data_IF_893818107141
#
_entry.id   IF_893818107141
#
_cell.length_a   1.000
_cell.length_b   1.000
_cell.length_c   1.000
_cell.angle_alpha   90.00
_cell.angle_beta   90.00
_cell.angle_gamma   90.00
#
_symmetry.space_group_name_H-M   'P 1'
#
loop_
_entity.id
_entity.type
_entity.pdbx_description
1 polymer ?
#
# COMPACT_ATOMS: atom_id res chain seq x y z
N UNK A 1 23.79 -21.74 -9.03
CA UNK A 1 23.75 -19.89 -9.41
C UNK A 1 21.97 -20.33 -9.52
N UNK A 2 21.00 -19.64 -8.57
CA UNK A 2 19.71 -19.41 -8.64
C UNK A 2 19.63 -18.68 -10.07
N UNK A 3 18.13 -19.03 -11.07
CA UNK A 3 18.04 -18.29 -11.96
C UNK A 3 17.91 -16.92 -11.41
N UNK A 4 17.52 -15.72 -12.18
CA UNK A 4 17.76 -14.32 -11.59
C UNK A 4 16.03 -14.60 -11.34
N UNK A 5 15.27 -14.03 -10.35
CA UNK A 5 13.81 -14.16 -10.18
C UNK A 5 12.70 -12.95 -11.56
N UNK A 6 12.20 -13.75 -12.48
CA UNK A 6 11.32 -13.18 -13.33
C UNK A 6 10.38 -12.11 -12.55
N UNK A 7 10.47 -11.25 -12.45
CA UNK A 7 9.85 -9.67 -11.95
C UNK A 7 8.58 -9.46 -12.75
N UNK A 8 8.47 -9.79 -13.83
CA UNK A 8 7.52 -9.85 -14.84
C UNK A 8 6.38 -11.10 -14.36
N UNK A 9 7.14 -12.19 -14.42
CA UNK A 9 5.88 -13.01 -13.60
C UNK A 9 5.44 -13.02 -12.00
N UNK A 10 6.44 -12.22 -11.60
CA UNK A 10 5.53 -12.27 -10.34
C UNK A 10 4.78 -11.64 -10.10
N UNK A 11 5.23 -10.28 -11.39
CA UNK A 11 3.77 -9.36 -11.10
C UNK A 11 2.49 -9.55 -11.66
N UNK A 12 2.34 -10.65 -12.58
CA UNK A 12 1.06 -11.03 -12.80
C UNK A 12 0.76 -11.59 -11.71
N UNK A 13 1.33 -12.34 -10.94
CA UNK A 13 0.78 -13.50 -10.02
C UNK A 13 0.41 -12.80 -8.70
N UNK A 14 0.96 -11.39 -8.63
CA UNK A 14 0.02 -10.50 -7.85
C UNK A 14 -0.55 -9.22 -7.90
N UNK A 15 -0.76 -9.24 -9.23
CA UNK A 15 -2.36 -8.21 -9.89
C UNK A 15 -2.89 -9.59 -9.43
N UNK A 16 -3.10 -11.12 -10.02
CA UNK A 16 -3.58 -11.48 -9.55
C UNK A 16 -4.25 -12.18 -8.33
N UNK A 17 -3.11 -11.98 -7.40
CA UNK A 17 -3.31 -12.07 -6.04
C UNK A 17 -3.75 -10.94 -5.42
N UNK A 18 -4.21 -9.80 -5.98
CA UNK A 18 -5.06 -8.35 -5.27
C UNK A 18 -6.39 -8.70 -5.84
N UNK A 19 -6.34 -8.92 -7.06
CA UNK A 19 -7.82 -9.00 -7.90
C UNK A 19 -8.38 -10.41 -7.74
N UNK A 20 -7.39 -11.14 -6.47
CA UNK A 20 -8.94 -12.50 -5.94
C UNK A 20 -9.98 -12.36 -4.92
N UNK A 21 -9.58 -11.24 -4.52
CA UNK A 21 -10.86 -11.07 -2.99
C UNK A 21 -11.00 -9.52 -3.37
N UNK A 22 -11.75 -8.73 -2.69
CA UNK A 22 -12.19 -7.19 -2.89
C UNK A 22 -11.96 -7.01 -1.73
N UNK A 23 -10.28 -6.26 -1.92
CA UNK A 23 -9.55 -5.48 -1.02
C UNK A 23 -10.55 -3.85 -0.70
N UNK A 24 -11.32 -3.50 -1.41
CA UNK A 24 -11.90 -2.56 -1.17
C UNK A 24 -12.59 -2.17 0.36
N UNK A 25 -12.85 -3.93 0.65
CA UNK A 25 -13.64 -4.11 2.30
C UNK A 25 -13.11 -3.83 2.95
N UNK A 26 -11.21 -3.87 3.23
CA UNK A 26 -10.44 -3.64 3.79
C UNK A 26 -9.63 -2.67 3.92
N UNK A 27 -9.74 -1.98 2.59
CA UNK A 27 -9.10 -0.70 2.23
C UNK A 27 -10.08 0.29 2.35
N UNK A 28 -11.12 0.37 2.39
CA UNK A 28 -11.91 1.66 3.04
C UNK A 28 -12.15 1.89 4.36
N UNK A 29 -11.17 0.67 5.05
CA UNK A 29 -11.06 1.17 6.51
C UNK A 29 -10.01 2.25 6.97
N UNK A 30 -9.08 2.13 5.99
CA UNK A 30 -7.81 2.65 5.97
C UNK A 30 -8.10 4.44 5.89
N UNK A 31 -9.26 4.91 5.03
CA UNK A 31 -9.44 6.03 4.59
C UNK A 31 -8.62 7.22 5.38
N UNK A 32 -8.18 7.44 6.94
CA UNK A 32 -7.88 8.50 7.78
C UNK A 32 -6.35 8.09 7.03
N UNK A 33 -5.92 7.11 6.13
CA UNK A 33 -4.49 7.42 6.25
C UNK A 33 -4.07 8.17 4.55
N UNK A 34 -5.28 8.08 3.89
CA UNK A 34 -5.01 8.86 2.58
C UNK A 34 -5.40 10.39 3.09
N UNK A 35 -6.02 10.61 3.97
CA UNK A 35 -6.40 12.38 4.88
C UNK A 35 -5.00 12.69 5.21
N UNK A 36 -4.44 12.12 5.73
CA UNK A 36 -3.45 12.72 6.80
C UNK A 36 -2.31 12.55 5.49
N UNK A 37 -2.13 11.87 4.67
CA UNK A 37 -1.08 11.78 3.73
C UNK A 37 -1.46 13.13 2.80
N UNK A 38 -2.54 13.46 2.78
CA UNK A 38 -2.98 14.48 1.86
C UNK A 38 -2.93 15.99 2.64
N UNK A 39 -2.89 16.15 3.89
CA UNK A 39 -2.44 17.20 4.69
C UNK A 39 -0.81 16.91 4.61
N UNK A 40 -0.27 16.14 4.94
CA UNK A 40 1.30 16.21 5.20
C UNK A 40 1.98 16.53 4.47
N UNK A 41 1.06 16.40 2.61
CA UNK A 41 1.85 16.53 1.53
C UNK A 41 1.30 18.17 1.05
N UNK A 42 0.63 19.13 1.87
CA UNK A 42 0.12 20.35 1.54
C UNK A 42 -0.72 20.32 0.44
N UNK A 43 -1.54 19.56 0.13
CA UNK A 43 -1.93 19.71 -1.50
C UNK A 43 -3.10 20.81 -1.55
N UNK A 44 -2.97 21.32 -2.64
CA UNK A 44 -3.84 22.78 -2.85
C UNK A 44 -4.81 22.45 -4.41
N UNK A 45 -5.60 23.36 -3.91
CA UNK A 45 -6.54 23.35 -5.48
C UNK A 45 -6.12 23.40 -6.31
N UNK A 46 -6.45 22.73 -7.43
CA UNK A 46 -6.40 22.88 -8.98
C UNK A 46 -4.48 22.23 -9.21
N UNK A 47 -4.07 22.09 -8.45
CA UNK A 47 -2.37 21.35 -8.00
C UNK A 47 -2.94 19.53 -9.36
N UNK A 48 -2.44 18.95 -9.64
CA UNK A 48 -2.72 17.58 -10.85
C UNK A 48 -1.67 16.78 -9.66
N UNK A 49 -2.53 16.09 -9.04
CA UNK A 49 -2.22 14.96 -8.03
C UNK A 49 -2.47 13.54 -8.98
N UNK A 50 -0.92 12.59 -8.67
CA UNK A 50 -1.01 11.40 -9.25
C UNK A 50 -1.21 10.56 -8.08
N UNK A 51 -2.35 9.40 -8.05
CA UNK A 51 -2.19 8.13 -7.32
C UNK A 51 -1.67 7.35 -7.38
N UNK A 52 -1.05 6.76 -6.91
CA UNK A 52 0.10 5.15 -7.56
C UNK A 52 -0.52 4.43 -6.67
N UNK A 53 -1.01 3.08 -7.32
CA UNK A 53 -1.69 2.16 -7.43
C UNK A 53 -2.42 2.12 -5.62
N UNK A 54 -3.61 2.92 -6.35
CA UNK A 54 -4.37 4.25 -5.63
C UNK A 54 -5.10 2.41 -5.14
N UNK A 55 -5.73 1.12 -5.11
CA UNK A 55 -6.56 0.49 -4.91
C UNK A 55 -8.01 1.16 -5.60
N UNK A 56 -8.60 1.33 -4.42
CA UNK A 56 -9.98 1.47 -4.19
C UNK A 56 -10.19 3.61 -3.61
N UNK A 57 -8.76 3.92 -3.91
CA UNK A 57 -8.97 5.40 -3.90
C UNK A 57 -8.91 5.92 -2.56
N UNK A 58 -8.08 5.74 -1.46
CA UNK A 58 -8.20 6.33 -0.40
C UNK A 58 -7.38 8.15 -0.47
N UNK A 59 -6.33 7.87 -0.77
CA UNK A 59 -5.51 9.27 -1.47
C UNK A 59 -6.14 10.03 -2.68
N UNK A 60 -6.51 9.45 -3.20
CA UNK A 60 -7.42 9.84 -4.51
C UNK A 60 -8.32 10.45 -4.26
N UNK A 61 -9.15 10.24 -3.15
CA UNK A 61 -10.35 10.89 -2.58
C UNK A 61 -10.16 12.18 -2.06
N UNK A 62 -9.11 11.53 -1.02
CA UNK A 62 -8.53 13.29 -0.22
C UNK A 62 -8.02 14.31 -0.86
N UNK A 63 -7.39 13.78 -2.00
CA UNK A 63 -6.85 14.69 -2.88
C UNK A 63 -7.89 15.88 -3.74
N UNK A 64 -8.83 14.63 -4.07
CA UNK A 64 -10.06 15.61 -4.88
C UNK A 64 -11.02 16.39 -3.96
N UNK A 65 -11.36 15.96 -2.45
CA UNK A 65 -12.18 16.59 -1.69
C UNK A 65 -10.82 18.19 -1.21
N UNK A 66 -10.01 18.01 -1.87
CA UNK A 66 -8.63 19.51 -1.66
C UNK A 66 -8.88 20.49 -2.67
N UNK A 67 -9.64 19.81 -3.61
CA UNK A 67 -9.55 20.64 -5.17
C UNK A 67 -8.85 20.51 -6.36
N UNK A 68 -7.95 18.83 -5.78
CA UNK A 68 -6.95 18.88 -6.61
C UNK A 68 -6.98 18.06 -7.75
N UNK A 69 -6.69 18.46 -9.13
CA UNK A 69 -7.23 17.70 -10.33
C UNK A 69 -6.28 16.03 -10.20
N UNK A 70 -7.12 15.55 -9.74
CA UNK A 70 -6.64 13.96 -9.08
C UNK A 70 -6.53 13.28 -11.21
N UNK A 71 -5.60 12.36 -11.25
CA UNK A 71 -5.23 10.95 -11.73
C UNK A 71 -5.47 9.91 -10.92
N UNK A 72 -6.40 8.80 -10.73
CA UNK A 72 -5.90 7.51 -9.57
C UNK A 72 -5.43 6.55 -10.55
N UNK A 73 -4.35 5.14 -10.16
CA UNK A 73 -3.64 4.50 -10.87
C UNK A 73 -3.48 3.21 -9.95
N UNK A 74 -4.28 1.91 -11.19
CA UNK A 74 -3.90 0.77 -10.42
C UNK A 74 -3.93 -0.25 -11.64
N UNK A 75 -2.81 -1.34 -11.36
CA UNK A 75 -3.10 -2.21 -12.67
C UNK A 75 -4.09 -3.14 -12.08
N UNK A 76 -4.96 -3.62 -11.00
CA UNK A 76 -6.05 -4.08 -11.01
C UNK A 76 -7.45 -3.07 -11.47
N UNK A 77 -8.17 -3.43 -12.21
CA UNK A 77 -9.18 -2.65 -13.33
C UNK A 77 -10.23 -2.41 -12.02
N UNK A 78 -10.74 -3.63 -11.18
CA UNK A 78 -11.65 -3.73 -10.72
C UNK A 78 -11.57 -2.60 -9.47
N UNK A 79 -10.22 -2.64 -8.28
CA UNK A 79 -10.15 -1.66 -7.79
C UNK A 79 -10.81 -0.11 -7.82
N UNK A 80 -10.17 0.15 -9.20
CA UNK A 80 -10.31 1.41 -10.04
C UNK A 80 -11.89 1.37 -10.05
N UNK A 81 -12.46 0.54 -10.38
CA UNK A 81 -14.10 0.61 -10.41
C UNK A 81 -14.58 1.28 -9.06
N UNK A 82 -14.20 0.42 -8.30
CA UNK A 82 -14.48 0.70 -6.59
C UNK A 82 -14.15 2.03 -6.22
N UNK A 83 -13.33 2.95 -6.92
CA UNK A 83 -12.56 3.76 -6.78
C UNK A 83 -13.73 4.89 -7.43
N UNK A 84 -13.74 4.77 -8.68
CA UNK A 84 -14.96 5.32 -9.44
C UNK A 84 -16.03 5.65 -8.98
N UNK A 85 -16.41 4.60 -8.50
CA UNK A 85 -17.81 4.66 -7.32
C UNK A 85 -18.37 5.53 -6.28
N UNK A 86 -16.95 5.54 -5.72
CA UNK A 86 -16.75 6.39 -4.15
C UNK A 86 -16.75 7.61 -4.98
N UNK A 87 -16.27 7.88 -5.97
CA UNK A 87 -15.68 9.21 -6.37
C UNK A 87 -17.20 9.75 -6.60
N UNK A 88 -18.12 9.05 -7.64
CA UNK A 88 -19.27 9.44 -8.04
C UNK A 88 -20.05 9.52 -6.89
N UNK A 89 -19.91 9.26 -5.83
CA UNK A 89 -21.25 9.04 -4.58
C UNK A 89 -20.61 10.36 -3.88
N UNK A 90 -19.20 10.89 -4.02
CA UNK A 90 -19.13 12.08 -3.48
C UNK A 90 -19.33 13.62 -4.53
N UNK A 91 -19.65 13.08 -5.41
CA UNK A 91 -19.84 13.72 -6.59
C UNK A 91 -17.74 14.70 -6.89
N UNK A 92 -17.02 14.38 -6.75
CA UNK A 92 -15.71 14.22 -7.09
C UNK A 92 -15.49 13.66 -8.53
N UNK A 93 -15.02 14.60 -9.30
CA UNK A 93 -14.18 14.39 -10.83
C UNK A 93 -12.71 14.14 -10.45
N UNK A 94 -12.92 12.90 -10.89
CA UNK A 94 -10.65 12.06 -10.97
C UNK A 94 -11.19 11.53 -12.44
N UNK A 95 -10.28 11.52 -12.96
CA UNK A 95 -9.23 10.35 -14.02
C UNK A 95 -8.64 9.49 -13.03
N UNK A 96 -9.45 8.06 -13.63
CA UNK A 96 -9.13 6.26 -13.51
C UNK A 96 -8.20 6.29 -14.79
N UNK A 97 -7.42 5.33 -14.67
CA UNK A 97 -6.49 4.80 -15.53
C UNK A 97 -5.75 4.00 -15.26
N UNK A 98 -5.93 2.62 -15.75
CA UNK A 98 -4.94 1.29 -15.58
C UNK A 98 -3.37 1.94 -15.55
N UNK A 99 -2.31 1.29 -14.61
CA UNK A 99 -1.24 1.83 -14.95
C UNK A 99 -0.48 0.91 -14.22
N UNK A 100 0.85 0.58 -14.54
CA UNK A 100 1.65 0.01 -13.78
C UNK A 100 2.64 1.04 -12.96
N UNK A 101 2.98 0.69 -11.40
CA UNK A 101 3.70 2.01 -11.12
C UNK A 101 5.24 1.35 -11.09
N UNK A 102 5.76 0.74 -12.16
CA UNK A 102 7.25 0.65 -12.60
C UNK A 102 7.02 0.68 -14.05
N UNK A 103 6.18 1.29 -14.42
CA UNK A 103 6.11 1.92 -15.96
C UNK A 103 4.97 2.64 -16.26
N UNK A 104 5.06 3.78 -15.48
CA UNK A 104 3.39 4.92 -15.31
C UNK A 104 3.56 5.67 -16.72
N UNK A 105 2.34 5.68 -17.50
CA UNK A 105 2.41 5.99 -18.56
C UNK A 105 2.03 7.84 -19.00
N UNK A 106 3.21 8.29 -18.48
CA UNK A 106 2.87 10.11 -18.17
C UNK A 106 4.06 10.68 -18.63
N UNK A 107 4.19 11.80 -19.21
CA UNK A 107 5.32 12.98 -19.17
C UNK A 107 5.72 12.99 -17.78
N UNK A 108 7.42 13.45 -18.30
CA UNK A 108 7.97 13.67 -16.86
C UNK A 108 7.42 15.08 -16.39
N UNK A 109 8.04 15.20 -15.16
CA UNK A 109 7.00 16.19 -14.53
C UNK A 109 5.90 16.55 -14.73
N UNK A 110 4.92 15.57 -14.57
CA UNK A 110 3.79 15.99 -15.37
C UNK A 110 3.08 16.31 -13.92
N UNK A 111 3.25 16.16 -12.43
CA UNK A 111 2.48 16.42 -11.36
C UNK A 111 2.84 17.20 -10.72
N UNK A 112 2.46 17.63 -9.87
CA UNK A 112 2.63 18.64 -8.43
C UNK A 112 2.72 18.06 -7.23
N UNK A 113 2.05 16.80 -7.41
CA UNK A 113 2.51 15.39 -6.03
C UNK A 113 1.87 14.14 -6.66
N UNK A 114 2.92 13.47 -6.35
CA UNK A 114 2.66 11.76 -6.68
C UNK A 114 2.27 11.32 -5.10
N UNK A 115 1.28 10.52 -5.02
CA UNK A 115 0.79 10.57 -3.49
C UNK A 115 0.65 8.54 -3.72
N UNK A 116 0.75 7.65 -2.70
CA UNK A 116 0.46 5.88 -2.67
C UNK A 116 0.16 6.18 -1.34
N UNK A 117 -0.51 5.29 -1.30
CA UNK A 117 -1.22 4.97 -0.06
C UNK A 117 -1.13 3.25 0.18
N UNK A 118 0.01 2.54 0.93
CA UNK A 118 -0.04 0.94 1.16
C UNK A 118 0.14 0.45 -0.30
N UNK A 119 0.40 1.29 -1.42
CA UNK A 119 -0.09 0.48 -3.08
C UNK A 119 1.67 0.48 -3.09
N UNK A 120 2.40 1.14 -4.06
CA UNK A 120 3.78 1.14 -3.87
C UNK A 120 4.77 0.31 -3.46
N UNK A 121 4.64 0.03 -2.85
CA UNK A 121 5.17 -0.98 -1.46
C UNK A 121 5.44 -2.47 -2.04
N UNK A 122 3.92 -2.85 -2.90
CA UNK A 122 3.90 -4.04 -3.16
C UNK A 122 4.67 -4.05 -4.57
N UNK A 123 5.35 -3.00 -5.12
CA UNK A 123 5.50 -3.28 -6.41
C UNK A 123 6.77 -4.18 -6.39
N UNK A 124 7.45 -5.53 -6.96
CA UNK A 124 8.68 -6.00 -7.60
C UNK A 124 9.45 -5.31 -7.21
N UNK A 125 10.04 -4.10 -7.96
CA UNK A 125 11.07 -3.90 -8.44
C UNK A 125 11.05 -2.20 -7.47
N UNK A 126 11.52 -2.51 -6.49
CA UNK A 126 11.25 -0.80 -5.91
C UNK A 126 12.49 0.02 -6.39
N UNK A 127 13.18 -0.33 -7.09
CA UNK A 127 13.96 0.87 -7.34
C UNK A 127 13.43 2.05 -8.45
N UNK A 128 12.49 1.08 -9.84
CA UNK A 128 11.91 1.18 -10.91
C UNK A 128 11.10 2.22 -10.31
N UNK A 129 10.23 1.67 -9.42
CA UNK A 129 8.63 1.97 -9.22
C UNK A 129 9.06 3.65 -8.52
N UNK A 130 10.37 3.55 -7.39
CA UNK A 130 10.73 4.89 -6.79
C UNK A 130 11.85 5.95 -8.22
N UNK A 131 12.07 5.31 -9.04
CA UNK A 131 12.25 6.10 -10.48
C UNK A 131 10.84 7.07 -10.88
N UNK A 132 9.88 6.00 -11.25
CA UNK A 132 8.85 6.05 -11.90
C UNK A 132 8.08 7.83 -11.17
N UNK A 133 7.71 7.35 -9.74
CA UNK A 133 7.58 8.18 -9.15
C UNK A 133 8.16 9.52 -8.90
N UNK A 134 9.49 9.40 -8.50
CA UNK A 134 10.25 10.89 -9.13
C UNK A 134 10.16 11.43 -10.60
N UNK A 135 10.25 10.44 -11.59
CA UNK A 135 10.10 11.11 -12.94
C UNK A 135 8.92 11.90 -13.13
N UNK A 136 7.67 11.38 -12.78
CA UNK A 136 6.63 12.03 -13.15
C UNK A 136 6.06 13.19 -12.34
N UNK A 137 6.83 13.54 -10.82
CA UNK A 137 6.75 14.42 -9.74
C UNK A 137 7.33 15.51 -10.49
N UNK A 138 7.61 16.88 -10.93
CA UNK A 138 8.07 17.93 -10.93
C UNK A 138 9.13 18.30 -10.29
N UNK A 139 10.10 18.59 -10.54
CA UNK A 139 11.06 19.44 -9.51
C UNK A 139 10.47 20.60 -8.42
N UNK A 140 10.56 20.50 -7.16
CA UNK A 140 9.83 21.24 -6.11
C UNK A 140 8.47 20.29 -5.91
N UNK A 141 8.36 19.17 -6.23
CA UNK A 141 6.91 18.70 -5.89
C UNK A 141 7.28 17.65 -5.20
N UNK A 142 6.17 17.06 -4.81
CA UNK A 142 6.06 16.03 -3.60
C UNK A 142 5.89 14.69 -3.82
N UNK A 143 6.20 13.89 -3.45
CA UNK A 143 6.05 12.64 -3.71
C UNK A 143 6.02 11.74 -1.96
N UNK A 144 4.51 11.87 -1.72
CA UNK A 144 3.52 11.42 -0.67
C UNK A 144 3.29 9.76 -0.48
N UNK A 145 3.78 9.03 0.60
CA UNK A 145 4.00 7.85 0.81
C UNK A 145 3.26 7.26 2.07
N UNK A 146 2.22 7.28 1.91
CA UNK A 146 2.04 5.43 3.69
C UNK A 146 2.75 4.16 3.33
N UNK A 147 3.53 3.59 4.20
CA UNK A 147 3.83 2.21 4.11
C UNK A 147 4.40 1.81 5.37
N UNK A 148 3.88 0.46 5.56
CA UNK A 148 3.55 0.16 6.73
C UNK A 148 5.19 -0.16 7.05
N UNK A 149 5.60 -0.39 8.47
CA UNK A 149 6.90 -0.40 8.85
C UNK A 149 7.08 -1.78 9.70
N UNK A 150 8.39 -2.51 9.58
CA UNK A 150 8.77 -3.86 9.86
C UNK A 150 8.53 -4.12 11.07
N UNK A 151 8.64 -3.20 11.98
CA UNK A 151 8.35 -3.93 13.21
C UNK A 151 6.84 -3.78 13.46
N UNK A 152 6.05 -2.74 13.07
CA UNK A 152 4.51 -2.92 12.75
C UNK A 152 3.65 -3.96 12.53
N UNK A 153 2.70 -4.03 13.65
CA UNK A 153 1.88 -5.52 13.01
C UNK A 153 1.69 -6.08 11.36
N UNK A 154 1.25 -5.11 10.64
CA UNK A 154 1.36 -5.35 8.93
C UNK A 154 2.74 -6.14 8.77
N UNK A 155 3.95 -5.56 9.47
CA UNK A 155 5.27 -5.70 8.82
C UNK A 155 5.67 -7.19 9.59
N UNK A 156 5.16 -7.42 10.78
CA UNK A 156 5.34 -8.68 11.99
C UNK A 156 4.29 -9.62 10.86
N UNK A 157 2.94 -9.24 10.58
CA UNK A 157 2.61 -10.77 9.53
C UNK A 157 2.99 -10.79 8.02
N UNK A 158 3.73 -10.04 7.50
CA UNK A 158 4.25 -9.91 6.58
C UNK A 158 5.17 -11.10 6.60
N UNK A 159 6.10 -11.44 8.05
CA UNK A 159 7.23 -12.56 8.76
C UNK A 159 6.53 -13.46 9.02
N UNK A 160 5.36 -13.33 9.44
CA UNK A 160 4.26 -14.66 9.73
C UNK A 160 4.20 -15.28 8.42
N UNK A 161 3.63 -14.70 7.77
CA UNK A 161 3.30 -15.20 6.10
C UNK A 161 4.65 -16.17 5.85
N UNK A 162 5.57 -15.24 5.73
CA UNK A 162 7.03 -15.82 4.75
C UNK A 162 7.51 -16.76 5.28
N UNK A 163 7.15 -17.52 6.90
CA UNK A 163 7.83 -18.30 7.31
C UNK A 163 6.86 -19.58 7.17
N UNK A 164 5.58 -19.65 6.41
CA UNK A 164 4.77 -20.41 6.04
C UNK A 164 4.82 -20.68 4.60
N UNK A 165 4.74 -19.80 3.71
CA UNK A 165 4.96 -19.42 2.56
C UNK A 165 6.24 -18.71 2.16
N UNK A 166 7.21 -19.01 2.24
CA UNK A 166 8.53 -17.98 1.69
C UNK A 166 7.98 -17.54 0.24
N UNK A 167 8.60 -16.16 0.53
CA UNK A 167 8.98 -15.12 -0.79
C UNK A 167 9.77 -15.87 -1.99
N UNK A 168 9.41 -15.66 -2.93
CA UNK A 168 10.53 -15.82 -4.24
C UNK A 168 12.02 -15.36 -4.03
N UNK A 169 12.99 -16.29 -4.28
CA UNK A 169 14.51 -16.03 -3.99
C UNK A 169 14.49 -14.51 -4.92
N UNK A 170 15.16 -12.91 -4.04
CA UNK A 170 15.50 -12.37 -4.32
C UNK A 170 14.08 -10.51 -4.65
N UNK A 171 13.01 -11.00 -4.02
CA UNK A 171 12.20 -10.10 -3.83
C UNK A 171 12.31 -9.88 -2.35
N UNK A 172 12.33 -8.05 -2.83
CA UNK A 172 12.87 -7.51 -1.21
C UNK A 172 10.94 -7.63 -0.64
N UNK A 173 10.93 -7.71 0.91
CA UNK A 173 10.02 -7.02 1.53
C UNK A 173 9.45 -5.67 1.23
N UNK A 174 8.35 -6.14 1.26
CA UNK A 174 7.34 -4.58 1.01
C UNK A 174 7.57 -3.69 2.53
N UNK A 175 7.51 -4.16 3.33
CA UNK A 175 7.93 -3.24 4.80
C UNK A 175 8.76 -2.38 4.89
N UNK A 176 10.04 -2.75 3.53
CA UNK A 176 11.37 -1.93 3.41
C UNK A 176 10.99 -0.26 2.79
N UNK A 177 9.66 -0.41 2.66
CA UNK A 177 9.34 1.01 2.04
C UNK A 177 8.99 2.10 3.43
N UNK A 178 8.48 1.31 4.32
CA UNK A 178 8.56 1.77 5.86
C UNK A 178 10.24 2.29 6.33
N UNK A 179 11.21 2.25 5.90
CA UNK A 179 12.10 2.29 6.58
C UNK A 179 13.27 3.89 5.83
N UNK A 180 13.53 4.90 6.68
CA UNK A 180 14.26 5.64 6.31
C UNK A 180 15.58 5.30 5.23
N UNK A 181 16.04 4.15 5.68
CA UNK A 181 17.65 3.89 4.95
C UNK A 181 17.04 3.39 3.82
N UNK A 182 16.18 2.45 3.47
CA UNK A 182 15.31 1.93 1.92
C UNK A 182 15.02 3.33 1.42
N UNK A 183 14.14 3.97 2.05
CA UNK A 183 13.84 5.71 1.16
C UNK A 183 15.37 6.59 0.62
N UNK A 184 16.18 6.59 1.35
CA UNK A 184 17.34 7.25 0.89
C UNK A 184 18.00 6.48 0.20
N UNK A 185 18.13 5.26 -0.06
CA UNK A 185 18.71 4.83 -1.51
C UNK A 185 17.88 4.64 -2.63
N UNK A 186 16.21 4.84 -2.56
CA UNK A 186 15.30 4.74 -3.27
C UNK A 186 15.47 6.31 -4.24
N UNK A 187 15.43 7.57 -3.24
CA UNK A 187 15.45 8.76 -3.38
C UNK A 187 16.30 9.78 -3.45
N UNK A 188 17.65 9.50 -2.69
CA UNK A 188 19.00 10.10 -1.84
C UNK A 188 18.70 11.14 -2.84
N UNK A 189 19.34 10.74 -4.18
CA UNK A 189 19.81 11.69 -5.14
C UNK A 189 18.73 12.52 -5.39
N UNK A 190 17.52 12.05 -5.99
CA UNK A 190 16.56 13.05 -6.21
C UNK A 190 15.51 13.66 -5.67
N UNK A 191 16.08 13.90 -4.11
CA UNK A 191 15.14 13.98 -3.28
C UNK A 191 16.09 15.45 -2.51
N UNK A 192 15.48 16.53 -2.25
CA UNK A 192 15.63 17.96 -2.01
C UNK A 192 15.82 17.65 -0.24
N UNK A 193 14.49 16.98 0.48
CA UNK A 193 13.98 16.51 1.40
C UNK A 193 13.59 14.99 1.57
N UNK A 194 13.97 14.01 2.60
CA UNK A 194 12.83 12.88 2.72
C UNK A 194 12.43 13.54 4.25
N UNK A 195 11.31 13.97 4.69
CA UNK A 195 10.48 14.00 5.87
C UNK A 195 10.06 12.34 6.40
N UNK A 196 9.98 11.68 7.24
CA UNK A 196 9.11 10.50 7.80
C UNK A 196 8.89 11.01 9.18
N UNK A 197 7.71 10.29 9.45
CA UNK A 197 6.64 10.37 10.39
C UNK A 197 6.40 9.76 10.73
N UNK A 198 6.57 8.46 11.87
CA UNK A 198 5.75 7.38 12.39
C UNK A 198 4.43 8.26 12.33
N UNK A 199 3.54 7.09 12.10
CA UNK A 199 1.85 7.09 12.57
C UNK A 199 1.56 5.60 12.88
N UNK A 200 0.57 5.49 13.29
CA UNK A 200 -0.54 4.55 13.64
C UNK A 200 -1.83 3.93 13.03
N UNK A 201 -2.12 3.02 12.31
CA UNK A 201 -3.98 2.48 12.19
C UNK A 201 -3.99 1.28 13.20
N UNK A 202 -5.23 1.57 13.87
CA UNK A 202 -5.77 0.71 14.44
C UNK A 202 -6.85 -0.05 14.01
N UNK A 203 -6.06 -1.47 13.79
CA UNK A 203 -7.11 -2.32 13.04
C UNK A 203 -8.08 -2.93 14.52
N UNK A 204 -9.17 -2.83 13.93
CA UNK A 204 -10.50 -3.09 14.55
C UNK A 204 -11.78 -4.60 14.19
N UNK A 205 -11.52 -4.88 15.23
CA UNK A 205 -12.45 -6.09 14.61
C UNK A 205 -13.22 -7.01 16.24
N UNK A 206 -13.98 -8.06 16.00
CA UNK A 206 -14.64 -8.62 16.91
C UNK A 206 -14.10 -9.74 18.07
N UNK A 207 -12.87 -10.27 16.86
CA UNK A 207 -12.16 -11.23 18.02
C UNK A 207 -11.05 -11.42 16.83
N UNK A 208 -9.93 -12.17 17.27
CA UNK A 208 -8.91 -12.49 16.65
C UNK A 208 -9.00 -13.15 15.16
N UNK A 209 -10.09 -13.96 15.72
CA UNK A 209 -11.05 -15.13 14.39
C UNK A 209 -11.53 -14.28 13.55
N UNK A 210 -12.28 -13.23 13.88
CA UNK A 210 -12.88 -12.45 12.61
C UNK A 210 -11.88 -11.67 11.73
N UNK A 211 -10.79 -11.00 12.75
CA UNK A 211 -9.91 -10.81 11.43
C UNK A 211 -9.18 -11.81 10.73
N UNK A 212 -8.55 -12.77 11.09
CA UNK A 212 -8.44 -13.68 10.49
C UNK A 212 -9.28 -14.42 9.08
N UNK A 213 -10.69 -13.92 9.64
CA UNK A 213 -11.58 -14.67 8.45
C UNK A 213 -11.51 -12.96 7.42
N UNK A 214 -11.87 -12.30 7.95
CA UNK A 214 -11.67 -11.07 6.74
C UNK A 214 -10.34 -11.28 5.86
N UNK A 215 -9.30 -11.03 6.05
CA UNK A 215 -8.23 -10.87 5.72
C UNK A 215 -7.60 -12.45 5.11
N UNK A 216 -8.39 -13.47 5.38
CA UNK A 216 -8.55 -14.63 4.25
C UNK A 216 -9.37 -15.07 3.00
N UNK A 217 -10.34 -13.84 3.24
CA UNK A 217 -11.18 -13.54 2.36
C UNK A 217 -11.24 -12.95 1.47
N UNK A 218 -10.55 -11.76 2.28
CA UNK A 218 -10.37 -10.31 1.27
C UNK A 218 -9.05 -9.45 0.67
N UNK A 219 -7.77 -9.91 1.70
CA UNK A 219 -6.87 -9.32 1.68
C UNK A 219 -5.94 -10.43 0.61
N UNK A 220 -5.86 -9.98 -0.47
CA UNK A 220 -4.72 -10.94 -1.35
C UNK A 220 -3.62 -11.74 -0.85
N UNK A 221 -2.86 -11.30 -0.08
CA UNK A 221 -1.80 -11.85 0.86
C UNK A 221 -2.04 -13.04 1.25
N UNK A 222 -2.70 -12.68 2.31
CA UNK A 222 -3.42 -13.55 3.12
C UNK A 222 -4.21 -14.84 2.58
N UNK A 223 -5.13 -14.46 1.91
CA UNK A 223 -5.99 -15.03 0.85
C UNK A 223 -5.22 -15.68 0.24
N UNK A 224 -3.80 -15.65 -0.35
CA UNK A 224 -2.89 -16.71 -1.38
C UNK A 224 -2.27 -17.66 -0.06
N UNK A 225 -1.55 -17.09 0.46
CA UNK A 225 -1.05 -17.39 1.76
C UNK A 225 -1.77 -19.30 2.09
N UNK A 226 -3.00 -18.71 2.75
CA UNK A 226 -4.01 -19.93 3.33
C UNK A 226 -4.33 -20.82 1.78
N UNK A 227 -4.41 -20.03 0.42
CA UNK A 227 -4.88 -21.20 -0.72
C UNK A 227 -3.71 -22.00 -1.19
N UNK A 228 -2.43 -21.77 -0.69
CA UNK A 228 -0.81 -22.29 -1.19
C UNK A 228 -0.96 -23.41 -0.09
N UNK A 229 -1.47 -23.80 0.98
CA UNK A 229 -1.08 -24.72 2.24
C UNK A 229 -2.12 -25.41 2.47
N UNK A 230 -1.76 -26.69 2.47
CA UNK A 230 -2.77 -28.17 2.74
C UNK A 230 -3.16 -27.60 4.10
N UNK A 231 -4.27 -28.46 4.75
CA UNK A 231 -5.20 -28.21 5.76
C UNK A 231 -3.95 -28.30 7.03
N UNK A 232 -3.09 -29.27 7.47
CA UNK A 232 -2.22 -28.70 8.60
C UNK A 232 -1.23 -27.60 8.42
N UNK A 233 -0.94 -26.70 7.31
CA UNK A 233 -0.33 -25.98 7.21
C UNK A 233 -1.05 -24.78 7.20
N UNK A 234 -2.16 -24.57 6.67
CA UNK A 234 -3.32 -23.80 6.81
C UNK A 234 -3.23 -23.28 8.63
N UNK A 235 -3.51 -24.43 9.72
CA UNK A 235 -4.12 -24.30 10.53
C UNK A 235 -2.77 -24.56 11.20
N UNK A 236 -1.52 -24.44 11.25
CA UNK A 236 -0.36 -23.97 11.73
C UNK A 236 0.05 -22.38 11.35
N UNK A 237 -0.53 -21.23 10.40
CA UNK A 237 -0.48 -19.98 9.94
C UNK A 237 -1.51 -19.67 10.84
N UNK A 238 -2.61 -20.18 10.69
CA UNK A 238 -3.98 -19.64 11.43
C UNK A 238 -3.64 -18.84 12.85
N UNK A 239 -3.03 -20.66 13.76
CA UNK A 239 -2.32 -20.50 15.19
C UNK A 239 -1.45 -19.29 15.32
N UNK A 240 0.09 -18.92 14.22
CA UNK A 240 0.56 -18.17 14.06
C UNK A 240 0.26 -17.11 14.36
N UNK A 241 -0.95 -16.62 13.66
CA UNK A 241 -1.88 -15.24 13.61
C UNK A 241 -2.13 -15.12 14.76
N UNK A 242 -2.85 -16.01 15.26
CA UNK A 242 -3.62 -15.55 16.32
C UNK A 242 -2.51 -15.25 17.54
N UNK A 243 -1.63 -15.92 17.20
CA UNK A 243 -1.05 -16.12 18.69
C UNK A 243 -0.47 -14.27 18.00
N UNK A 244 0.22 -13.86 17.16
CA UNK A 244 0.21 -12.61 16.97
C UNK A 244 -0.29 -11.07 17.20
N UNK A 245 -1.75 -11.90 16.81
CA UNK A 245 -2.97 -10.98 17.48
C UNK A 245 -3.22 -10.79 18.66
N UNK A 246 -2.97 -11.69 19.08
CA UNK A 246 -3.38 -11.84 20.84
C UNK A 246 -2.10 -10.98 21.17
N UNK A 247 -1.34 -11.29 21.10
CA UNK A 247 0.13 -10.19 21.71
C UNK A 247 0.21 -9.02 21.41
N UNK A 248 -0.55 -8.20 20.29
CA UNK A 248 -0.53 -7.09 20.01
C UNK A 248 -2.12 -6.43 20.39
N UNK A 249 -2.80 -7.29 21.11
CA UNK A 249 -3.96 -6.84 21.13
C UNK A 249 -4.12 -5.97 22.49
N UNK A 250 -4.86 -5.11 22.17
CA UNK A 250 -5.13 -3.45 23.32
C UNK A 250 -6.49 -3.67 24.21
N UNK A 251 -7.28 -4.29 23.32
CA UNK A 251 -8.44 -4.41 24.03
C UNK A 251 -8.92 -5.27 24.85
N UNK A 252 -7.79 -6.27 25.17
CA UNK A 252 -8.44 -7.23 26.30
C UNK A 252 -8.90 -8.33 25.72
N UNK A 253 -9.75 -9.06 26.55
CA UNK A 253 -11.45 -9.99 25.89
C UNK A 253 -12.55 -9.75 25.24
N UNK A 254 -12.15 -8.41 25.33
CA UNK A 254 -13.97 -7.66 24.81
C UNK A 254 -13.68 -7.77 23.41
N UNK A 255 -12.62 -7.55 22.58
CA UNK A 255 -12.58 -6.91 21.25
C UNK A 255 -11.32 -7.44 21.23
N UNK A 256 -10.73 -6.51 19.73
CA UNK A 256 -9.56 -6.95 19.01
C UNK A 256 -8.95 -5.43 18.49
N UNK A 257 -8.45 -4.69 19.36
CA UNK A 257 -7.99 -3.45 18.73
C UNK A 257 -6.26 -4.00 18.53
N UNK A 258 -5.97 -3.45 17.46
CA UNK A 258 -4.27 -4.12 17.16
C UNK A 258 -3.94 -2.69 16.04
N UNK A 259 -2.75 -2.00 16.86
CA UNK A 259 -2.08 -0.42 16.22
C UNK A 259 -1.07 -1.10 15.57
N UNK A 260 -0.94 -0.69 13.78
CA UNK A 260 -0.05 -1.08 13.19
C UNK A 260 0.23 0.52 12.62
N UNK A 261 2.02 0.20 13.19
CA UNK A 261 3.23 1.43 12.91
C UNK A 261 2.87 1.00 11.31
N UNK A 262 2.86 2.73 10.85
CA UNK A 262 3.36 3.11 9.14
C UNK A 262 4.20 4.33 9.28
N UNK A 263 4.85 4.59 8.24
CA UNK A 263 5.56 5.72 8.42
C UNK A 263 5.00 6.34 7.12
N UNK A 264 4.72 7.40 7.26
CA UNK A 264 4.29 8.87 6.41
C UNK A 264 5.10 9.87 6.37
N UNK A 265 5.20 9.51 4.56
CA UNK A 265 6.53 9.78 4.04
C UNK A 265 6.45 11.15 3.04
N UNK A 266 6.85 12.28 3.16
CA UNK A 266 7.01 13.23 2.25
C UNK A 266 8.41 13.86 1.43
N UNK A 267 8.59 13.33 0.69
CA UNK A 267 9.56 13.48 -0.63
C UNK A 267 9.47 14.95 -1.11
N UNK A 268 10.20 15.63 -0.98
CA UNK A 268 10.18 16.90 -1.92
C UNK A 268 11.56 16.80 -3.00
N UNK A 269 10.61 16.64 -4.25
CA UNK A 269 11.72 16.23 -5.51
C UNK A 269 12.71 17.68 -5.56
N UNK A 270 13.96 17.15 -5.75
CA UNK A 270 15.23 18.21 -6.44
C UNK A 270 14.76 18.77 -8.00
#
# INVERSE_FOLDING_TARGET
>A
MNAPTDLNALKTRQMAAWASGDYAVIGTTLQIAGEQLAEACDLRCDERVLDVAAGNGNATLAAARRGAKVTSTDYVASLLERGADRARAEGLVVKFQAADAEALPFDDAGFDAVLSTFGVMFAPDHAKSAAELARVCRPGGRIGLANWTPDGFIGQLFKVLGKHVPPPAGVQSPSLWGTEAHLKQLFGERAASIAVTPRHFNFRYRSPAHFIEVFRTWYGPVHKAFAALPAEGAAALEKDLTELLNRLNRAGSDSLIVPSEYAEIVVTRR
#
